data_IF_480238860397
#
_entry.id   IF_480238860397
#
_cell.length_a   1.000
_cell.length_b   1.000
_cell.length_c   1.000
_cell.angle_alpha   90.00
_cell.angle_beta   90.00
_cell.angle_gamma   90.00
#
_symmetry.space_group_name_H-M   'P 1'
#
loop_
_entity.id
_entity.type
_entity.pdbx_description
1 polymer ?
#
# COMPACT_ATOMS: atom_id res chain seq x y z
N UNK A 1 12.04 13.59 -33.99
CA UNK A 1 11.52 13.26 -32.21
C UNK A 1 12.47 14.23 -31.37
N UNK A 2 11.88 15.00 -30.47
CA UNK A 2 12.80 15.10 -29.08
C UNK A 2 12.42 13.90 -28.15
N UNK A 3 13.57 13.36 -27.41
CA UNK A 3 13.62 12.43 -26.53
C UNK A 3 13.21 13.39 -25.61
N UNK A 4 12.39 12.47 -24.46
CA UNK A 4 11.64 13.15 -23.21
C UNK A 4 12.95 13.63 -22.09
N UNK A 5 13.00 14.72 -21.75
CA UNK A 5 14.26 14.94 -20.76
C UNK A 5 12.93 15.61 -19.63
N UNK A 6 12.53 14.35 -19.20
CA UNK A 6 11.71 15.01 -18.22
C UNK A 6 12.53 15.27 -16.73
N UNK A 7 12.49 16.38 -16.18
CA UNK A 7 13.34 16.60 -14.96
C UNK A 7 13.36 15.29 -13.84
N UNK A 8 14.29 14.98 -12.99
CA UNK A 8 14.13 13.84 -11.96
C UNK A 8 12.55 13.79 -11.21
N UNK A 9 12.50 15.38 -10.75
CA UNK A 9 11.37 15.40 -10.41
C UNK A 9 9.85 15.20 -10.59
N UNK A 10 10.04 15.55 -11.86
CA UNK A 10 8.57 14.40 -13.15
C UNK A 10 8.41 13.31 -12.76
N UNK A 11 9.74 12.98 -13.22
CA UNK A 11 10.04 11.44 -13.31
C UNK A 11 9.06 10.78 -11.85
N UNK A 12 9.60 11.38 -10.68
CA UNK A 12 9.46 10.64 -9.56
C UNK A 12 8.09 10.87 -9.42
N UNK A 13 7.46 11.84 -9.64
CA UNK A 13 6.33 11.93 -9.48
C UNK A 13 4.93 11.04 -10.01
N UNK A 14 5.93 10.71 -11.24
CA UNK A 14 4.95 9.74 -12.78
C UNK A 14 5.51 8.49 -12.15
N UNK A 15 5.91 7.91 -11.41
CA UNK A 15 5.92 7.38 -10.42
C UNK A 15 4.90 6.69 -9.76
N UNK A 16 4.82 8.31 -8.76
CA UNK A 16 4.35 8.31 -7.11
C UNK A 16 2.52 7.93 -7.47
N UNK A 17 2.09 7.95 -8.56
CA UNK A 17 0.62 7.57 -8.93
C UNK A 17 0.38 6.31 -9.06
N UNK A 18 1.00 5.60 -10.09
CA UNK A 18 0.94 4.20 -9.64
C UNK A 18 1.31 3.17 -8.53
N UNK A 19 2.23 3.53 -8.01
CA UNK A 19 2.51 3.21 -6.71
C UNK A 19 1.71 3.06 -5.75
N UNK A 20 1.08 4.76 -5.57
CA UNK A 20 0.06 4.50 -4.74
C UNK A 20 -1.37 3.61 -5.24
N UNK A 21 -1.32 3.82 -6.57
CA UNK A 21 -2.65 2.64 -6.85
C UNK A 21 -2.23 1.15 -6.58
N UNK A 22 -1.09 0.94 -6.58
CA UNK A 22 -0.53 -0.44 -6.31
C UNK A 22 -0.68 -0.85 -4.54
N UNK A 23 -0.33 0.46 -4.18
CA UNK A 23 -0.53 0.65 -2.10
C UNK A 23 -2.41 0.07 -1.64
N UNK A 24 -2.88 0.82 -2.82
CA UNK A 24 -4.26 1.04 -2.50
C UNK A 24 -5.09 -0.73 -2.91
N UNK A 25 -4.41 -0.79 -3.44
CA UNK A 25 -4.95 -2.59 -4.47
C UNK A 25 -4.91 -3.42 -3.81
N UNK A 26 -3.20 -3.39 -3.28
CA UNK A 26 -2.57 -4.55 -2.27
C UNK A 26 -3.00 -4.34 -0.76
N UNK A 27 -3.42 -3.10 -0.04
CA UNK A 27 -4.25 -3.38 1.17
C UNK A 27 -5.32 -3.77 1.09
N UNK A 28 -6.65 -3.33 -0.23
CA UNK A 28 -7.48 -3.87 -0.37
C UNK A 28 -7.65 -5.17 -0.04
N UNK A 29 -6.90 -6.16 -0.95
CA UNK A 29 -6.43 -7.16 -1.36
C UNK A 29 -6.23 -7.77 0.39
N UNK A 30 -5.61 -7.26 1.19
CA UNK A 30 -5.02 -7.94 2.08
C UNK A 30 -6.16 -7.60 3.41
N UNK A 31 -6.69 -6.90 3.32
CA UNK A 31 -8.05 -6.42 4.18
C UNK A 31 -9.23 -7.56 4.35
N UNK A 32 -9.41 -8.08 2.68
CA UNK A 32 -10.31 -8.78 2.47
C UNK A 32 -9.69 -10.21 2.70
N UNK A 33 -8.65 -10.79 3.01
CA UNK A 33 -8.67 -11.84 3.31
C UNK A 33 -8.34 -11.68 4.81
N UNK A 34 -7.76 -11.25 5.43
CA UNK A 34 -7.67 -10.87 6.95
C UNK A 34 -9.19 -10.52 7.55
N UNK A 35 -10.38 -9.80 7.26
CA UNK A 35 -11.60 -10.08 6.86
C UNK A 35 -13.03 -11.63 7.05
N UNK A 36 -12.45 -11.83 6.09
CA UNK A 36 -13.10 -13.22 5.51
C UNK A 36 -12.68 -14.81 5.77
N UNK A 37 -11.32 -14.65 6.23
CA UNK A 37 -10.80 -15.84 6.24
C UNK A 37 -10.40 -16.16 7.87
N UNK A 38 -10.40 -17.50 8.20
CA UNK A 38 -10.01 -17.93 9.79
C UNK A 38 -8.10 -18.25 9.22
N UNK A 39 -7.48 -17.40 9.68
CA UNK A 39 -5.53 -17.78 9.41
C UNK A 39 -5.40 -18.43 10.37
N UNK A 40 -5.20 -19.80 10.48
CA UNK A 40 -4.71 -21.26 11.19
C UNK A 40 -3.46 -20.85 11.73
N UNK A 41 -2.35 -20.03 11.42
CA UNK A 41 -0.70 -19.89 11.74
C UNK A 41 -0.71 -18.36 12.71
N UNK A 42 -2.09 -17.86 13.13
CA UNK A 42 -2.21 -16.61 14.24
C UNK A 42 -3.40 -16.49 14.90
N UNK A 43 -3.08 -16.05 16.07
CA UNK A 43 -4.19 -16.07 16.65
C UNK A 43 -5.04 -15.10 16.52
N UNK A 44 -5.96 -15.12 17.06
CA UNK A 44 -7.23 -13.74 16.84
C UNK A 44 -6.97 -12.70 16.74
N UNK A 45 -6.28 -12.34 18.03
CA UNK A 45 -5.30 -11.11 18.51
C UNK A 45 -4.58 -10.31 17.33
N UNK A 46 -3.64 -11.82 16.79
CA UNK A 46 -2.61 -11.04 15.97
C UNK A 46 -2.98 -10.79 14.61
N UNK A 47 -4.54 -11.44 14.19
CA UNK A 47 -5.19 -11.01 12.83
C UNK A 47 -6.04 -9.94 13.07
N UNK A 48 -6.85 -9.54 14.28
CA UNK A 48 -7.20 -8.47 14.42
C UNK A 48 -6.36 -6.99 13.87
N UNK A 49 -4.86 -7.42 15.51
CA UNK A 49 -4.06 -5.93 15.40
C UNK A 49 -3.57 -5.76 13.66
N UNK A 50 -3.01 -6.46 12.27
CA UNK A 50 -2.85 -6.81 11.61
C UNK A 50 -4.02 -6.42 10.35
N UNK A 51 -5.07 -6.88 11.09
CA UNK A 51 -6.27 -5.47 9.88
C UNK A 51 -6.01 -4.44 10.65
N UNK A 52 -6.34 -4.24 11.42
CA UNK A 52 -6.39 -2.80 11.85
C UNK A 52 -5.35 -1.90 11.58
N UNK A 53 -3.66 -2.50 11.57
CA UNK A 53 -2.63 -1.88 10.67
C UNK A 53 -3.30 -1.74 9.39
N UNK A 54 -3.68 -2.17 8.87
CA UNK A 54 -3.99 -2.75 7.06
C UNK A 54 -4.98 -1.32 7.10
N UNK A 55 -6.53 -1.10 7.70
CA UNK A 55 -7.09 -0.28 7.58
C UNK A 55 -6.58 1.02 7.74
N UNK A 56 -5.34 1.54 8.81
CA UNK A 56 -4.87 2.24 9.19
C UNK A 56 -4.41 2.82 7.49
N UNK A 57 -3.55 2.07 7.20
CA UNK A 57 -2.28 2.13 6.03
C UNK A 57 -3.70 2.43 4.81
N UNK A 58 -4.06 1.90 4.74
CA UNK A 58 -5.51 2.12 3.41
C UNK A 58 -6.00 3.41 3.28
N UNK A 59 -6.40 4.28 4.74
CA UNK A 59 -7.08 5.50 4.79
C UNK A 59 -5.55 6.70 4.22
N UNK A 60 -4.51 6.14 5.07
CA UNK A 60 -3.77 6.97 4.76
C UNK A 60 -2.88 6.95 3.42
N UNK A 61 -3.06 5.61 2.47
CA UNK A 61 -2.63 5.82 0.72
C UNK A 61 -3.91 6.72 0.07
N UNK A 62 -5.29 6.37 0.34
CA UNK A 62 -5.89 7.27 -0.19
C UNK A 62 -6.27 8.75 0.24
N UNK A 63 -6.41 9.04 1.32
CA UNK A 63 -5.85 10.37 1.79
C UNK A 63 -4.73 10.95 0.46
N UNK A 64 -3.73 10.19 0.62
CA UNK A 64 -2.44 10.54 -0.19
C UNK A 64 -2.22 10.89 -1.40
N UNK A 65 -3.57 10.17 -1.95
CA UNK A 65 -3.68 10.03 -3.45
C UNK A 65 -4.04 10.95 -3.76
N UNK A 66 -5.29 11.43 -2.52
CA UNK A 66 -6.64 12.73 -2.73
C UNK A 66 -5.63 13.83 -2.83
N UNK A 67 -4.63 13.84 -2.14
CA UNK A 67 -3.99 15.29 -2.21
C UNK A 67 -3.54 15.22 -3.07
N UNK A 68 -2.55 14.53 -3.96
CA UNK A 68 -1.63 14.10 -4.83
C UNK A 68 -2.46 15.01 -5.96
N UNK A 69 -3.32 13.99 -6.04
CA UNK A 69 -4.18 14.34 -7.35
C UNK A 69 -5.43 16.00 -7.25
N UNK A 70 -5.18 16.20 -6.15
CA UNK A 70 -5.91 18.16 -5.80
C UNK A 70 -4.69 19.25 -5.82
N UNK A 71 -3.63 18.41 -5.80
CA UNK A 71 -2.46 19.55 -6.03
C UNK A 71 -1.51 19.62 -7.21
N UNK A 72 -2.68 18.88 -8.15
CA UNK A 72 -1.68 18.62 -9.87
C UNK A 72 -0.80 17.50 -10.03
N UNK A 73 -0.90 16.72 -9.00
CA UNK A 73 0.51 15.98 -8.90
C UNK A 73 1.56 16.79 -8.40
N UNK A 74 2.05 17.46 -7.99
CA UNK A 74 3.20 18.30 -7.51
C UNK A 74 4.08 18.24 -6.40
N UNK A 75 2.70 18.04 -5.31
CA UNK A 75 3.53 17.63 -4.17
C UNK A 75 4.00 16.12 -3.88
N UNK A 76 4.90 16.08 -3.85
CA UNK A 76 5.61 14.62 -3.65
C UNK A 76 5.93 13.88 -2.14
N UNK A 77 5.24 13.01 -1.81
CA UNK A 77 5.41 12.12 -0.63
C UNK A 77 6.95 12.24 -0.18
N UNK A 78 6.60 12.36 1.55
CA UNK A 78 7.68 12.18 2.16
C UNK A 78 8.38 10.20 1.82
N UNK A 79 8.89 10.07 1.69
CA UNK A 79 9.92 8.62 1.81
C UNK A 79 9.38 8.04 3.16
N UNK A 80 9.64 9.11 4.20
CA UNK A 80 9.13 8.49 5.63
C UNK A 80 7.65 8.65 5.77
N UNK A 81 6.45 8.70 4.66
CA UNK A 81 5.25 8.31 4.45
C UNK A 81 5.17 7.00 4.13
N UNK A 82 6.06 6.40 3.35
CA UNK A 82 6.28 5.08 2.70
C UNK A 82 6.99 3.83 2.90
N UNK A 83 7.90 4.39 3.38
CA UNK A 83 8.55 3.17 4.00
C UNK A 83 7.77 2.20 5.45
N UNK A 84 6.78 2.74 5.93
CA UNK A 84 5.99 1.96 6.88
C UNK A 84 4.89 1.06 5.97
N UNK A 85 4.40 1.70 4.70
CA UNK A 85 3.21 0.77 4.19
C UNK A 85 3.96 -0.18 3.46
N UNK A 86 5.04 0.13 2.66
CA UNK A 86 6.07 -0.83 2.34
C UNK A 86 6.29 -2.33 3.18
N UNK A 87 6.53 -1.99 4.54
CA UNK A 87 7.51 -2.91 5.49
C UNK A 87 5.74 -3.83 5.70
N UNK A 88 4.38 -2.92 5.84
CA UNK A 88 3.33 -3.52 6.28
C UNK A 88 2.65 -4.61 4.91
N UNK A 89 2.66 -3.36 4.15
CA UNK A 89 2.66 -4.88 2.16
C UNK A 89 3.77 -5.88 2.58
N UNK A 90 4.96 -6.10 2.84
CA UNK A 90 5.47 -7.31 2.91
C UNK A 90 5.45 -8.10 3.97
N UNK A 91 4.97 -7.88 5.06
CA UNK A 91 4.04 -8.61 6.07
C UNK A 91 2.60 -8.98 5.16
N UNK A 92 1.81 -8.30 5.12
CA UNK A 92 0.44 -8.93 4.23
C UNK A 92 1.28 -9.69 3.29
N UNK A 93 1.91 -9.98 2.47
CA UNK A 93 2.49 -10.63 1.55
C UNK A 93 2.63 -11.93 2.35
N UNK A 94 3.63 -11.91 3.07
CA UNK A 94 4.02 -13.19 3.85
C UNK A 94 2.62 -13.63 4.34
N UNK A 95 1.99 -13.18 4.99
CA UNK A 95 0.57 -13.78 5.81
C UNK A 95 0.04 -14.70 4.18
N UNK A 96 -0.35 -13.79 2.91
CA UNK A 96 -0.59 -14.37 2.29
C UNK A 96 -0.40 -15.23 1.73
N UNK A 97 1.18 -15.26 1.22
CA UNK A 97 1.81 -16.98 0.57
C UNK A 97 1.56 -17.46 1.42
N UNK A 98 2.01 -17.26 2.66
CA UNK A 98 1.67 -19.02 3.66
C UNK A 98 0.64 -18.93 3.67
N UNK A 99 -0.79 -18.94 3.48
CA UNK A 99 -2.34 -19.21 3.60
C UNK A 99 -2.52 -19.92 2.58
N UNK A 100 -1.86 -19.41 1.55
CA UNK A 100 -1.87 -20.12 0.28
C UNK A 100 -1.43 -21.34 0.22
N UNK A 101 -0.24 -21.95 0.54
CA UNK A 101 0.17 -22.85 1.27
C UNK A 101 -0.37 -23.92 1.85
N UNK A 102 -1.28 -23.51 2.72
CA UNK A 102 -1.85 -24.04 4.27
C UNK A 102 -3.58 -24.36 3.56
N UNK A 103 -4.00 -23.65 2.77
CA UNK A 103 -5.51 -23.67 2.45
C UNK A 103 -5.37 -25.08 1.49
#
# INVERSE_FOLDING_TARGET
MPESNLSASQLLQSLLEPLLEDFEYWFARSQQLLENEKISFMTEQEQSDLLDRVKQAQLEVNTSKMLFNATGKQVGLDMATLAPWHQLLGECWRVGMRYRQIK
#
